data_IF_835586746678
#
_entry.id   IF_835586746678
#
_cell.length_a   1.000
_cell.length_b   1.000
_cell.length_c   1.000
_cell.angle_alpha   90.00
_cell.angle_beta   90.00
_cell.angle_gamma   90.00
#
_symmetry.space_group_name_H-M   'P 1'
#
loop_
_entity.id
_entity.type
_entity.pdbx_description
1 polymer ?
#
# COMPACT_ATOMS: atom_id res chain seq x y z
N UNK A 1 23.99 -42.99 -39.55
CA UNK A 1 23.09 -43.08 -38.28
C UNK A 1 23.36 -42.72 -37.09
N UNK A 2 24.83 -42.14 -36.83
CA UNK A 2 25.23 -41.97 -35.57
C UNK A 2 25.43 -39.95 -35.86
N UNK A 3 25.37 -39.13 -36.23
CA UNK A 3 24.86 -37.68 -36.65
C UNK A 3 24.13 -37.03 -36.47
N UNK A 4 22.74 -37.62 -36.05
CA UNK A 4 21.43 -37.24 -35.48
C UNK A 4 21.19 -37.37 -34.03
N UNK A 5 21.81 -37.69 -33.44
CA UNK A 5 21.92 -38.33 -31.74
C UNK A 5 23.01 -37.08 -31.36
N UNK A 6 23.43 -35.67 -32.19
CA UNK A 6 23.98 -34.58 -30.98
C UNK A 6 22.73 -33.76 -31.58
N UNK A 7 22.07 -33.80 -31.89
CA UNK A 7 20.47 -32.62 -31.65
C UNK A 7 19.59 -33.04 -30.04
N UNK A 8 20.48 -33.76 -29.00
CA UNK A 8 19.60 -34.23 -27.99
C UNK A 8 19.96 -33.61 -26.98
N UNK A 9 21.16 -32.04 -26.79
CA UNK A 9 21.54 -31.87 -25.57
C UNK A 9 21.04 -30.21 -25.37
N UNK A 10 20.76 -29.53 -26.67
CA UNK A 10 20.97 -28.07 -26.19
C UNK A 10 20.16 -27.27 -25.97
N UNK A 11 18.92 -27.74 -25.67
CA UNK A 11 17.67 -26.91 -25.37
C UNK A 11 17.56 -27.09 -23.90
N UNK A 12 18.58 -26.48 -22.50
CA UNK A 12 18.16 -26.46 -21.64
C UNK A 12 19.15 -25.16 -21.15
N UNK A 13 18.95 -23.83 -21.18
CA UNK A 13 19.59 -23.37 -20.47
C UNK A 13 18.79 -21.70 -20.97
N UNK A 14 17.52 -21.67 -20.51
CA UNK A 14 16.57 -20.63 -20.69
C UNK A 14 16.71 -20.02 -18.67
N UNK A 15 17.53 -19.51 -18.54
CA UNK A 15 17.29 -18.77 -17.29
C UNK A 15 16.46 -17.98 -17.04
N UNK A 16 15.00 -17.48 -17.54
CA UNK A 16 14.67 -16.31 -17.05
C UNK A 16 14.71 -15.74 -15.91
N UNK A 17 15.97 -14.55 -15.24
CA UNK A 17 15.70 -13.78 -14.46
C UNK A 17 14.97 -13.04 -14.47
N UNK A 18 14.29 -13.62 -12.96
CA UNK A 18 12.87 -12.92 -13.08
C UNK A 18 13.07 -11.56 -12.72
N UNK A 19 13.30 -10.49 -13.47
CA UNK A 19 13.32 -9.31 -13.25
C UNK A 19 12.28 -8.97 -12.01
N UNK A 20 12.88 -8.19 -10.97
CA UNK A 20 11.99 -7.89 -9.82
C UNK A 20 11.25 -6.64 -10.31
N UNK A 21 9.70 -6.73 -10.73
CA UNK A 21 9.29 -5.61 -11.21
C UNK A 21 9.94 -4.50 -10.33
N UNK A 22 10.19 -3.10 -11.13
CA UNK A 22 10.04 -1.59 -10.79
C UNK A 22 9.18 -1.57 -9.84
N UNK A 23 9.89 -0.91 -8.21
CA UNK A 23 8.72 -0.35 -7.13
C UNK A 23 7.89 0.72 -8.13
N UNK A 24 6.91 1.25 -8.04
CA UNK A 24 6.40 2.36 -8.45
C UNK A 24 7.28 3.80 -7.52
N UNK A 25 7.06 5.08 -7.77
CA UNK A 25 7.33 5.63 -7.11
C UNK A 25 6.34 5.71 -5.79
N UNK A 26 6.97 6.19 -4.78
CA UNK A 26 6.05 6.18 -3.74
C UNK A 26 6.40 7.13 -3.17
N UNK A 27 5.32 8.35 -2.32
CA UNK A 27 6.01 9.30 -1.50
C UNK A 27 6.19 8.79 -0.14
N UNK A 28 7.15 9.36 0.31
CA UNK A 28 7.65 9.19 2.13
C UNK A 28 6.43 9.70 2.96
N UNK A 29 5.93 8.67 3.67
CA UNK A 29 5.41 8.70 4.43
C UNK A 29 5.78 9.61 5.47
N UNK A 30 5.06 10.54 6.43
CA UNK A 30 5.59 11.48 7.68
C UNK A 30 5.39 10.43 8.84
N UNK A 31 6.33 10.76 9.85
CA UNK A 31 6.63 10.24 10.99
C UNK A 31 8.08 9.73 11.15
N UNK A 32 8.22 9.34 12.40
CA UNK A 32 9.87 7.98 12.75
C UNK A 32 9.95 7.13 12.45
N UNK A 33 8.71 6.22 12.47
CA UNK A 33 8.41 5.09 12.95
C UNK A 33 7.19 3.94 11.88
N UNK A 34 7.88 3.52 10.96
CA UNK A 34 6.70 2.22 10.38
C UNK A 34 6.29 1.61 11.14
N UNK A 35 4.93 0.97 10.63
CA UNK A 35 4.12 -0.26 11.67
C UNK A 35 4.50 -1.69 11.24
N UNK A 36 5.45 -1.68 10.27
CA UNK A 36 5.83 -2.84 10.02
C UNK A 36 6.71 -2.49 8.87
N UNK A 37 7.87 -3.88 8.50
CA UNK A 37 8.95 -3.53 7.17
C UNK A 37 7.89 -3.08 5.88
N UNK A 38 8.68 -2.78 5.01
CA UNK A 38 8.06 -2.71 3.71
C UNK A 38 7.27 -4.73 2.76
N UNK A 39 8.28 -5.47 3.61
CA UNK A 39 8.07 -7.08 3.39
C UNK A 39 6.90 -7.12 3.78
N UNK A 40 6.44 -6.94 5.34
CA UNK A 40 5.28 -6.73 5.92
C UNK A 40 4.04 -6.45 5.30
N UNK A 41 4.45 -5.53 5.02
CA UNK A 41 2.98 -3.98 4.79
C UNK A 41 2.71 -4.99 2.89
N UNK A 42 3.98 -5.09 2.14
CA UNK A 42 3.33 -6.05 1.03
C UNK A 42 2.67 -7.37 1.21
N UNK A 43 3.31 -8.46 2.08
CA UNK A 43 2.84 -9.46 2.36
C UNK A 43 0.98 -8.83 2.68
N UNK A 44 0.74 -8.82 4.23
CA UNK A 44 0.16 -8.59 5.13
C UNK A 44 -0.69 -7.49 4.95
N UNK A 45 -0.72 -6.19 4.58
CA UNK A 45 -1.32 -5.31 4.40
C UNK A 45 -2.88 -5.57 4.26
N UNK A 46 -3.43 -5.83 3.56
CA UNK A 46 -4.50 -6.14 3.39
C UNK A 46 -5.52 -6.95 4.22
N UNK A 47 -4.87 -8.00 5.04
CA UNK A 47 -5.85 -8.90 5.63
C UNK A 47 -5.82 -7.89 7.03
N UNK A 48 -4.52 -6.99 7.17
CA UNK A 48 -4.39 -6.35 8.69
C UNK A 48 -5.88 -5.52 8.31
N UNK A 49 -5.93 -4.62 7.41
CA UNK A 49 -6.71 -3.76 7.58
C UNK A 49 -7.99 -4.46 7.44
N UNK A 50 -8.66 -5.56 6.84
CA UNK A 50 -9.80 -6.42 6.97
C UNK A 50 -10.03 -7.00 8.07
N UNK A 51 -9.15 -7.43 9.45
CA UNK A 51 -9.69 -7.39 10.52
C UNK A 51 -9.69 -6.16 11.58
N UNK A 52 -8.78 -5.63 11.34
CA UNK A 52 -9.35 -4.00 11.82
C UNK A 52 -10.44 -3.78 11.66
N UNK A 53 -11.21 -3.35 10.58
CA UNK A 53 -11.96 -3.31 10.02
C UNK A 53 -13.57 -4.08 10.95
N UNK A 54 -12.88 -5.25 10.83
CA UNK A 54 -14.39 -6.76 11.26
C UNK A 54 -14.18 -6.38 12.87
N UNK A 55 -12.90 -5.66 13.50
CA UNK A 55 -12.81 -5.96 14.69
C UNK A 55 -13.73 -4.28 14.81
N UNK A 56 -13.25 -3.22 14.51
CA UNK A 56 -13.66 -1.74 14.34
C UNK A 56 -15.37 -1.90 14.26
N UNK A 57 -16.00 -2.77 13.35
CA UNK A 57 -17.13 -1.76 12.71
C UNK A 57 -17.84 -3.34 13.58
N UNK A 58 -17.61 -4.60 13.48
CA UNK A 58 -18.53 -5.44 14.04
C UNK A 58 -18.36 -5.98 15.68
N UNK A 59 -17.67 -5.82 16.17
CA UNK A 59 -17.07 -6.11 17.46
C UNK A 59 -16.60 -5.04 18.60
N UNK A 60 -16.77 -3.62 17.78
CA UNK A 60 -16.39 -2.75 19.04
C UNK A 60 -15.24 -2.14 19.42
N UNK A 61 -14.07 -3.24 18.97
CA UNK A 61 -12.62 -2.98 19.30
C UNK A 61 -11.71 -1.42 18.96
N UNK A 62 -11.57 -1.09 19.68
CA UNK A 62 -10.84 0.19 18.62
C UNK A 62 -9.14 0.56 19.64
N UNK A 63 -8.55 1.31 18.67
CA UNK A 63 -7.16 1.19 19.28
C UNK A 63 -5.86 0.48 18.52
N UNK A 64 -6.11 -0.04 17.64
CA UNK A 64 -5.29 -1.11 17.07
C UNK A 64 -4.22 -0.45 16.21
N UNK A 65 -2.55 -1.38 16.25
CA UNK A 65 -2.12 -0.92 15.43
C UNK A 65 -2.25 -0.32 14.09
N UNK A 66 -2.99 -1.28 13.30
CA UNK A 66 -2.99 -1.15 11.66
C UNK A 66 -4.42 -0.14 11.59
N UNK A 67 -4.41 0.86 12.64
CA UNK A 67 -5.77 1.75 12.07
C UNK A 67 -5.80 2.11 10.95
N UNK A 68 -6.71 2.16 9.85
CA UNK A 68 -7.14 2.96 8.47
C UNK A 68 -6.68 4.36 8.79
N UNK A 69 -7.33 4.96 9.67
CA UNK A 69 -7.32 6.43 10.28
C UNK A 69 -5.58 6.80 10.24
N UNK A 70 -4.99 6.17 11.20
CA UNK A 70 -3.72 6.63 11.57
C UNK A 70 -2.91 6.22 9.85
N UNK A 71 -3.09 5.48 9.33
CA UNK A 71 -2.12 5.32 7.83
C UNK A 71 -2.56 6.22 7.14
N UNK A 72 -3.70 6.97 6.52
CA UNK A 72 -4.40 8.17 6.41
C UNK A 72 -3.34 9.21 6.48
N UNK A 73 -3.74 9.23 8.25
CA UNK A 73 -2.56 10.82 8.80
C UNK A 73 -0.83 10.86 8.22
N UNK A 74 -0.36 9.30 8.22
CA UNK A 74 1.03 9.55 7.72
C UNK A 74 1.12 9.70 6.33
N UNK A 75 0.55 8.52 5.44
CA UNK A 75 0.43 8.67 4.02
C UNK A 75 0.11 9.69 3.25
N UNK A 76 -0.71 10.97 3.63
CA UNK A 76 -1.73 11.68 3.39
C UNK A 76 -0.01 12.94 2.87
N UNK A 77 0.00 13.54 1.67
CA UNK A 77 0.81 14.09 1.72
C UNK A 77 -0.02 15.67 1.89
N UNK A 78 0.68 16.98 1.62
CA UNK A 78 0.29 18.41 1.53
C UNK A 78 0.55 19.03 0.38
N UNK A 79 -0.14 19.60 0.09
CA UNK A 79 -0.02 20.94 -1.28
C UNK A 79 0.64 21.81 -1.06
N UNK A 80 1.01 22.43 -2.25
CA UNK A 80 1.70 24.11 -1.75
C UNK A 80 1.32 24.66 -0.68
N UNK A 81 -0.35 24.85 -1.36
CA UNK A 81 -1.14 26.06 0.03
C UNK A 81 -1.47 25.14 1.34
N UNK A 82 -0.63 23.64 1.78
CA UNK A 82 -0.86 23.19 2.90
C UNK A 82 -1.96 22.71 3.45
N UNK A 83 -3.15 22.36 2.50
CA UNK A 83 -3.98 21.30 2.45
C UNK A 83 -3.54 19.79 2.10
N UNK A 84 -4.28 18.80 2.71
CA UNK A 84 -3.91 17.74 2.64
C UNK A 84 -4.08 16.76 1.19
N UNK A 85 -3.55 16.01 0.60
CA UNK A 85 -3.87 15.75 -0.21
C UNK A 85 -4.43 14.27 -0.36
N UNK A 86 -5.63 13.97 -0.88
CA UNK A 86 -6.52 12.59 -0.74
C UNK A 86 -5.60 11.63 -0.86
N UNK A 87 -5.11 10.57 -0.48
CA UNK A 87 -4.30 9.86 -0.23
C UNK A 87 -4.61 8.56 -1.76
N UNK A 88 -5.69 8.56 -2.17
CA UNK A 88 -6.33 7.60 -3.05
C UNK A 88 -6.08 8.99 -4.94
N UNK A 89 -5.75 9.64 -4.75
CA UNK A 89 -5.39 10.97 -6.20
C UNK A 89 -4.29 10.21 -6.56
N UNK A 90 -4.10 10.25 -7.99
CA UNK A 90 -3.06 10.34 -8.63
C UNK A 90 -1.67 10.41 -7.70
N UNK A 91 -0.68 9.42 -7.95
CA UNK A 91 0.88 9.77 -7.29
C UNK A 91 0.69 9.85 -6.08
N UNK A 92 -0.71 9.63 -5.46
CA UNK A 92 0.05 9.48 -3.84
C UNK A 92 -0.01 8.47 -3.60
N UNK A 93 0.34 8.04 -2.27
CA UNK A 93 0.81 6.62 -1.70
C UNK A 93 0.06 5.40 -1.70
N UNK A 94 -1.11 5.14 -1.69
CA UNK A 94 -2.59 4.42 -1.49
C UNK A 94 -2.42 4.19 -2.95
N UNK A 95 -2.68 4.98 -3.67
CA UNK A 95 -3.09 5.52 -5.13
C UNK A 95 -1.82 4.55 -6.06
N UNK A 96 -0.84 5.21 -5.97
CA UNK A 96 0.62 4.31 -6.63
C UNK A 96 0.44 2.90 -6.45
N UNK A 97 0.85 2.06 -4.97
CA UNK A 97 0.72 1.25 -4.91
C UNK A 97 -0.38 0.33 -5.38
N UNK A 98 -1.97 0.73 -5.41
CA UNK A 98 -2.91 -0.46 -5.63
C UNK A 98 -2.54 -0.12 -7.03
N UNK A 99 -2.41 0.83 -7.85
CA UNK A 99 -2.51 0.88 -9.23
C UNK A 99 -1.22 0.29 -10.05
N UNK A 100 -0.16 -0.26 -9.08
CA UNK A 100 1.07 -1.14 -9.07
C UNK A 100 0.63 -2.88 -9.07
N UNK A 101 -0.45 -2.97 -8.32
CA UNK A 101 -0.92 -3.94 -8.07
C UNK A 101 -1.91 -4.46 -8.70
N UNK A 102 -2.84 -3.24 -9.36
CA UNK A 102 -3.95 -3.57 -10.15
C UNK A 102 -5.10 -4.10 -9.15
N UNK A 103 -4.83 -3.36 -7.93
CA UNK A 103 -5.99 -3.30 -7.12
C UNK A 103 -7.04 -2.30 -6.73
N UNK A 104 -8.40 -2.35 -7.26
CA UNK A 104 -8.81 -1.58 -6.84
C UNK A 104 -9.81 -1.68 -5.72
N UNK A 105 -9.44 -0.69 -4.65
CA UNK A 105 -9.88 -0.60 -3.18
C UNK A 105 -11.47 -0.36 -2.97
N UNK A 106 -12.23 -0.83 -2.36
CA UNK A 106 -13.96 -0.30 -2.46
C UNK A 106 -13.92 0.81 -1.00
N UNK A 107 -13.26 0.65 -0.26
CA UNK A 107 -12.80 0.84 1.17
C UNK A 107 -12.95 2.65 1.12
N UNK A 108 -12.71 3.42 -0.26
CA UNK A 108 -13.06 5.20 -0.12
C UNK A 108 -13.75 5.73 -0.58
N UNK A 109 -15.51 4.63 -0.48
CA UNK A 109 -16.37 5.04 -1.46
C UNK A 109 -16.88 5.65 -0.20
N UNK A 110 -16.63 4.99 1.21
CA UNK A 110 -17.14 5.33 2.79
C UNK A 110 -15.93 6.12 3.53
N UNK A 111 -14.56 5.75 3.46
CA UNK A 111 -13.68 6.19 4.19
C UNK A 111 -13.29 7.55 3.75
N UNK A 112 -12.71 8.44 4.64
CA UNK A 112 -12.41 9.40 4.66
C UNK A 112 -10.58 9.22 3.84
N UNK A 113 -10.50 9.81 3.03
CA UNK A 113 -9.27 9.96 2.08
C UNK A 113 -8.17 10.88 2.58
N UNK A 114 -8.28 12.21 3.53
CA UNK A 114 -7.24 12.98 3.95
C UNK A 114 -7.45 12.87 5.42
N UNK A 115 -6.75 13.20 6.19
CA UNK A 115 -6.96 13.20 7.40
C UNK A 115 -8.11 14.30 7.78
N UNK A 116 -8.30 14.41 9.18
CA UNK A 116 -9.13 15.14 10.10
C UNK A 116 -8.47 16.05 10.46
N UNK A 117 -8.80 17.26 9.97
CA UNK A 117 -8.36 19.25 10.18
C UNK A 117 -8.49 18.43 11.59
N UNK A 118 -7.10 18.72 12.39
CA UNK A 118 -7.52 19.11 13.73
C UNK A 118 -7.70 20.45 13.71
N UNK A 119 -8.81 21.10 13.59
CA UNK A 119 -9.71 22.34 14.35
C UNK A 119 -9.26 22.39 15.39
N UNK A 120 -7.73 22.56 15.65
CA UNK A 120 -7.83 23.06 17.78
C UNK A 120 -9.16 23.70 18.10
N UNK A 121 -9.97 23.05 18.46
CA UNK A 121 -11.12 23.71 19.02
C UNK A 121 -10.92 24.79 20.05
N UNK A 122 -11.21 25.75 19.02
CA UNK A 122 -11.21 27.51 19.76
C UNK A 122 -11.93 27.05 21.07
N UNK A 123 -11.73 27.14 22.00
CA UNK A 123 -12.18 27.15 23.68
C UNK A 123 -13.50 27.04 23.77
N UNK A 124 -14.24 26.03 24.14
CA UNK A 124 -15.56 25.89 24.76
C UNK A 124 -15.12 27.04 26.18
#
# INVERSE_FOLDING_TARGET
>A
MLARLLLGVLMMLGAAAATAADLPALPKAKGEACIASAEVMRRDHPDMLKHQRDETLRLGIRGAKASLKECVACHATQAADGHAVPVNDPGQFCQSCHAYAAVKPDCFECHATTPKTTIKEASR
#
